data_IF_856605969179
#
_entry.id   IF_856605969179
#
_cell.length_a   1.000
_cell.length_b   1.000
_cell.length_c   1.000
_cell.angle_alpha   90.00
_cell.angle_beta   90.00
_cell.angle_gamma   90.00
#
_symmetry.space_group_name_H-M   'P 1'
#
loop_
_entity.id
_entity.type
_entity.pdbx_description
1 polymer ?
#
# COMPACT_ATOMS: atom_id res chain seq x y z
N UNK A 1 -27.95 35.45 58.15
CA UNK A 1 -28.02 36.53 58.53
C UNK A 1 -28.09 37.40 57.30
N UNK A 2 -29.11 37.81 56.13
CA UNK A 2 -29.79 38.76 55.98
C UNK A 2 -28.78 40.23 55.72
N UNK A 3 -28.48 40.95 55.26
CA UNK A 3 -29.66 41.79 54.04
C UNK A 3 -29.26 42.28 53.03
N UNK A 4 -29.77 42.20 51.78
CA UNK A 4 -30.00 43.28 50.66
C UNK A 4 -29.21 44.64 50.63
N UNK A 5 -28.80 45.14 49.27
CA UNK A 5 -29.73 45.13 48.19
C UNK A 5 -29.24 46.29 47.66
N UNK A 6 -29.05 46.24 45.58
CA UNK A 6 -29.20 47.38 45.07
C UNK A 6 -29.11 47.24 43.66
N UNK A 7 -30.37 46.66 42.91
CA UNK A 7 -30.19 47.05 41.55
C UNK A 7 -29.66 48.46 40.78
N UNK A 8 -29.39 48.25 39.81
CA UNK A 8 -29.22 49.39 39.20
C UNK A 8 -29.46 49.06 37.19
N UNK A 9 -30.38 48.65 36.72
CA UNK A 9 -30.66 47.91 35.45
C UNK A 9 -30.71 49.39 34.50
N UNK A 10 -30.61 48.96 33.00
CA UNK A 10 -31.02 49.03 31.85
C UNK A 10 -30.01 49.70 30.54
N UNK A 11 -30.65 49.04 29.55
CA UNK A 11 -30.88 49.42 27.74
C UNK A 11 -29.86 50.50 27.36
N UNK A 12 -29.63 50.31 26.33
CA UNK A 12 -29.53 51.23 25.02
C UNK A 12 -28.99 50.59 24.34
N UNK A 13 -30.02 50.32 22.43
CA UNK A 13 -29.46 49.77 21.38
C UNK A 13 -28.96 50.94 20.54
N UNK A 14 -27.57 51.02 19.87
CA UNK A 14 -27.95 51.70 18.96
C UNK A 14 -27.11 50.90 17.66
N UNK A 15 -27.77 50.85 16.87
CA UNK A 15 -27.42 50.72 15.33
C UNK A 15 -27.32 51.92 14.59
N UNK A 16 -26.06 52.41 13.72
CA UNK A 16 -26.40 52.87 12.15
C UNK A 16 -25.43 52.23 11.34
N UNK A 17 -26.29 51.60 10.50
CA UNK A 17 -26.15 51.22 8.92
C UNK A 17 -25.86 52.70 8.55
N UNK A 18 -24.45 52.08 7.46
CA UNK A 18 -23.99 53.09 6.02
C UNK A 18 -22.71 52.61 5.72
N UNK A 19 -22.48 51.11 4.58
CA UNK A 19 -22.86 51.83 3.11
C UNK A 19 -22.13 51.84 2.31
N UNK A 20 -22.03 50.25 1.44
CA UNK A 20 -20.97 50.12 0.60
C UNK A 20 -19.44 50.03 0.48
N UNK A 21 -19.34 49.21 -0.24
CA UNK A 21 -18.04 49.13 -1.06
C UNK A 21 -18.43 47.40 -1.52
N UNK A 22 -19.29 46.91 -2.19
CA UNK A 22 -19.09 45.48 -2.97
C UNK A 22 -17.87 45.14 -4.24
N UNK A 23 -16.90 45.31 -3.74
CA UNK A 23 -15.77 44.87 -5.15
C UNK A 23 -15.82 43.38 -5.47
N UNK A 24 -17.01 42.86 -6.14
CA UNK A 24 -16.92 42.08 -7.30
C UNK A 24 -15.95 41.96 -8.20
N UNK A 25 -15.05 41.23 -7.16
CA UNK A 25 -13.78 40.55 -8.25
C UNK A 25 -13.91 39.43 -8.99
N UNK A 26 -14.29 40.08 -10.01
CA UNK A 26 -14.53 38.97 -11.13
C UNK A 26 -13.22 39.11 -12.07
N UNK A 27 -12.41 37.91 -11.29
CA UNK A 27 -11.30 37.41 -12.31
C UNK A 27 -11.84 36.52 -13.46
N UNK A 28 -12.61 36.66 -13.89
CA UNK A 28 -12.48 36.03 -15.58
C UNK A 28 -11.04 35.98 -16.06
N UNK A 29 -10.82 34.54 -16.15
CA UNK A 29 -9.48 34.73 -17.63
C UNK A 29 -8.36 33.23 -16.30
N UNK A 30 -8.52 32.07 -16.51
CA UNK A 30 -7.30 31.54 -16.71
C UNK A 30 -6.31 31.66 -17.54
N UNK A 31 -5.46 32.05 -17.02
CA UNK A 31 -4.01 31.82 -17.64
C UNK A 31 -3.39 30.22 -17.42
N UNK A 32 -2.85 29.65 -17.96
CA UNK A 32 -2.08 28.40 -18.25
C UNK A 32 -1.22 27.76 -17.17
N UNK A 33 -1.74 28.01 -15.80
CA UNK A 33 -0.47 27.56 -14.78
C UNK A 33 -1.57 26.59 -13.41
N UNK A 34 -1.29 25.44 -14.18
CA UNK A 34 -1.69 24.69 -12.85
C UNK A 34 0.04 24.26 -11.86
N UNK A 35 -0.47 24.13 -10.45
CA UNK A 35 0.53 23.43 -9.09
C UNK A 35 0.51 22.48 -8.90
N UNK A 36 -0.75 21.92 -9.27
CA UNK A 36 -1.41 20.33 -8.32
C UNK A 36 -1.70 19.80 -9.59
N UNK A 37 -2.16 18.77 -9.84
CA UNK A 37 -3.37 18.03 -10.43
C UNK A 37 -4.54 18.24 -9.82
N UNK A 38 -5.13 18.46 -8.84
CA UNK A 38 -6.46 19.18 -8.61
C UNK A 38 -7.04 20.54 -9.45
N UNK A 39 -5.92 21.48 -9.59
CA UNK A 39 -5.84 22.38 -10.40
C UNK A 39 -6.73 22.16 -11.81
N UNK A 40 -6.45 20.70 -12.08
CA UNK A 40 -6.81 20.18 -13.55
C UNK A 40 -8.35 19.51 -13.80
N UNK A 41 -9.29 19.66 -12.02
CA UNK A 41 -9.99 18.99 -12.58
C UNK A 41 -11.50 19.48 -12.29
N UNK A 42 -11.44 21.02 -12.35
CA UNK A 42 -12.49 21.45 -12.31
C UNK A 42 -13.17 21.87 -13.28
N UNK A 43 -12.96 21.74 -14.83
CA UNK A 43 -14.16 21.79 -16.09
C UNK A 43 -14.47 20.58 -16.17
N UNK A 44 -16.30 20.67 -16.63
CA UNK A 44 -16.67 19.53 -17.09
C UNK A 44 -16.02 18.48 -18.34
N UNK A 45 -15.06 18.93 -19.24
CA UNK A 45 -14.41 18.89 -20.15
C UNK A 45 -13.27 18.14 -19.85
N UNK A 46 -12.76 18.40 -18.42
CA UNK A 46 -11.78 17.13 -17.67
C UNK A 46 -12.01 16.57 -17.23
N UNK A 47 -13.00 15.77 -16.82
CA UNK A 47 -13.35 15.39 -15.84
C UNK A 47 -14.03 13.53 -16.48
N UNK A 48 -13.32 13.73 -17.68
CA UNK A 48 -12.76 11.81 -18.06
C UNK A 48 -12.78 11.01 -16.81
N UNK A 49 -13.32 10.17 -16.58
CA UNK A 49 -12.40 9.55 -15.51
C UNK A 49 -11.39 8.34 -16.28
N UNK A 50 -11.84 7.93 -17.52
CA UNK A 50 -10.85 7.12 -18.47
C UNK A 50 -9.79 7.91 -18.97
N UNK A 51 -9.67 8.97 -18.89
CA UNK A 51 -8.40 9.83 -19.09
C UNK A 51 -7.83 11.15 -18.62
N UNK A 52 -7.76 10.94 -17.31
CA UNK A 52 -7.58 12.47 -16.33
C UNK A 52 -7.08 13.19 -16.62
N UNK A 53 -6.75 14.41 -16.47
CA UNK A 53 -6.06 15.49 -16.60
C UNK A 53 -5.39 15.66 -15.90
N UNK A 54 -3.66 15.59 -15.38
CA UNK A 54 -2.34 16.33 -14.76
C UNK A 54 -1.93 17.52 -14.97
N UNK A 55 -1.40 18.13 -13.92
CA UNK A 55 -0.65 19.26 -14.33
C UNK A 55 0.99 18.89 -14.61
N UNK A 56 1.36 19.31 -15.71
CA UNK A 56 2.60 19.21 -16.45
C UNK A 56 3.06 20.49 -17.05
N UNK A 57 4.16 20.63 -16.68
CA UNK A 57 5.12 22.61 -16.97
C UNK A 57 4.05 23.60 -17.03
N UNK A 58 3.02 23.24 -15.58
CA UNK A 58 1.93 24.61 -15.57
C UNK A 58 0.85 24.34 -16.44
N UNK A 59 0.65 23.42 -17.23
CA UNK A 59 0.00 22.75 -18.12
C UNK A 59 -1.22 21.28 -17.80
N UNK A 60 -2.37 22.01 -17.96
CA UNK A 60 -3.20 20.56 -18.32
C UNK A 60 -3.10 20.37 -18.59
N UNK A 61 -2.37 18.46 -19.08
CA UNK A 61 -2.43 17.49 -20.13
C UNK A 61 -3.02 16.68 -20.12
N UNK A 62 -3.99 15.86 -20.93
CA UNK A 62 -4.08 14.51 -20.50
C UNK A 62 -3.74 13.77 -20.13
N UNK A 63 -3.66 12.71 -19.25
CA UNK A 63 -2.65 11.53 -18.60
C UNK A 63 -2.27 11.02 -19.62
N UNK A 64 -3.11 10.33 -20.94
CA UNK A 64 -2.76 9.72 -22.12
C UNK A 64 -3.27 10.58 -22.93
N UNK A 65 -2.40 11.19 -24.26
CA UNK A 65 -2.65 12.28 -24.90
C UNK A 65 -3.06 10.93 -26.42
N UNK A 66 -2.64 10.04 -26.23
CA UNK A 66 -3.61 8.74 -27.40
C UNK A 66 -4.93 8.37 -26.99
N UNK A 67 -5.42 8.72 -25.96
CA UNK A 67 -6.51 7.95 -25.31
C UNK A 67 -5.99 6.98 -24.23
N UNK A 68 -7.03 6.82 -23.70
CA UNK A 68 -6.86 5.97 -22.60
C UNK A 68 -6.22 4.44 -22.90
N UNK A 69 -5.41 3.83 -22.34
CA UNK A 69 -5.34 2.37 -22.57
C UNK A 69 -6.78 1.48 -22.97
N UNK A 70 -6.56 0.58 -23.56
CA UNK A 70 -8.12 -0.49 -23.88
C UNK A 70 -8.48 -1.14 -22.26
N UNK A 71 -9.56 -0.50 -21.57
CA UNK A 71 -10.03 -1.50 -21.08
C UNK A 71 -10.49 -2.65 -21.21
N UNK A 72 -9.68 -3.07 -20.28
CA UNK A 72 -9.79 -5.07 -19.77
C UNK A 72 -11.25 -5.29 -19.21
N UNK A 73 -12.00 -5.16 -20.30
CA UNK A 73 -13.44 -5.21 -19.85
C UNK A 73 -14.02 -6.55 -19.24
N UNK A 74 -15.25 -6.24 -18.88
CA UNK A 74 -15.57 -7.83 -17.68
C UNK A 74 -15.86 -9.10 -18.96
N UNK A 75 -14.94 -10.20 -18.49
CA UNK A 75 -14.93 -11.31 -19.39
C UNK A 75 -16.81 -12.07 -19.72
N UNK A 76 -17.32 -11.78 -21.07
CA UNK A 76 -18.43 -12.81 -21.67
C UNK A 76 -17.94 -14.54 -21.30
N UNK A 77 -19.15 -14.67 -20.26
CA UNK A 77 -19.28 -15.94 -20.06
C UNK A 77 -19.59 -16.94 -21.64
N UNK A 78 -18.91 -17.83 -22.05
CA UNK A 78 -19.05 -19.01 -23.18
C UNK A 78 -19.88 -20.01 -22.47
N UNK A 79 -21.27 -19.83 -23.24
CA UNK A 79 -22.14 -21.13 -24.05
C UNK A 79 -23.72 -21.17 -23.46
N UNK A 80 -24.32 -21.69 -23.97
CA UNK A 80 -24.25 -22.75 -25.23
C UNK A 80 -25.36 -22.37 -26.58
N UNK A 81 -24.52 -22.96 -27.82
CA UNK A 81 -24.77 -22.89 -29.25
C UNK A 81 -26.18 -23.91 -29.04
N UNK A 82 -27.21 -24.04 -29.68
CA UNK A 82 -28.40 -24.45 -30.37
C UNK A 82 -29.13 -23.92 -31.66
N UNK A 83 -28.50 -24.39 -32.77
CA UNK A 83 -29.31 -24.52 -33.88
C UNK A 83 -30.36 -23.73 -34.36
N UNK A 84 -30.87 -23.64 -35.34
CA UNK A 84 -32.17 -23.11 -35.78
C UNK A 84 -32.29 -22.18 -37.28
N UNK A 85 -31.75 -23.01 -38.69
CA UNK A 85 -32.37 -23.01 -39.75
C UNK A 85 -32.31 -21.17 -40.64
N UNK A 86 -31.83 -21.66 -41.81
CA UNK A 86 -32.17 -21.57 -43.42
C UNK A 86 -32.32 -20.37 -44.13
N UNK A 87 -31.60 -20.86 -45.32
CA UNK A 87 -31.31 -19.89 -46.35
C UNK A 87 -32.60 -19.19 -46.90
N UNK A 88 -32.01 -17.91 -47.79
CA UNK A 88 -32.59 -17.28 -49.54
C UNK A 88 -31.33 -16.60 -49.76
N UNK A 89 -30.61 -16.89 -50.68
CA UNK A 89 -30.34 -16.51 -51.94
C UNK A 89 -30.15 -15.49 -52.65
N UNK A 90 -29.23 -15.46 -53.99
CA UNK A 90 -28.30 -14.58 -54.48
C UNK A 90 -28.43 -13.60 -55.59
N UNK A 91 -28.38 -13.00 -56.32
CA UNK A 91 -27.81 -11.75 -57.61
C UNK A 91 -27.24 -10.99 -57.34
N UNK A 92 -25.59 -11.21 -57.96
CA UNK A 92 -25.50 -10.81 -59.61
C UNK A 92 -24.88 -9.49 -60.11
N UNK A 93 -23.50 -9.61 -60.26
CA UNK A 93 -22.63 -8.92 -61.36
C UNK A 93 -23.16 -7.78 -62.27
N UNK A 94 -21.98 -6.91 -62.12
CA UNK A 94 -22.43 -5.69 -63.60
C UNK A 94 -20.81 -4.60 -63.23
N UNK A 95 -19.92 -5.24 -64.17
CA UNK A 95 -18.90 -4.35 -64.79
C UNK A 95 -18.20 -3.18 -64.34
N UNK A 96 -17.28 -2.41 -65.17
CA UNK A 96 -16.62 -2.96 -66.15
C UNK A 96 -15.25 -2.12 -66.38
N UNK A 97 -14.17 -1.81 -65.92
CA UNK A 97 -12.97 -0.88 -66.38
C UNK A 97 -13.28 -0.16 -67.58
N UNK A 98 -12.50 1.14 -67.83
CA UNK A 98 -11.82 1.58 -68.72
C UNK A 98 -10.61 2.76 -68.63
N UNK A 99 -9.56 2.23 -68.35
CA UNK A 99 -8.13 2.72 -68.77
C UNK A 99 -7.56 4.36 -68.71
N UNK A 100 -6.49 4.69 -68.89
CA UNK A 100 -5.42 5.27 -68.59
C UNK A 100 -4.86 6.52 -69.11
N UNK A 101 -4.25 7.03 -68.19
CA UNK A 101 -3.22 8.07 -68.91
C UNK A 101 -1.76 7.99 -67.70
N UNK A 102 -0.96 7.79 -68.30
CA UNK A 102 0.41 8.85 -68.69
C UNK A 102 0.37 9.91 -68.14
N UNK A 103 1.55 10.65 -67.79
CA UNK A 103 2.76 10.74 -67.37
C UNK A 103 3.30 11.69 -66.26
N UNK A 104 4.38 11.72 -64.81
CA UNK A 104 5.24 12.18 -65.37
C UNK A 104 5.63 12.57 -63.62
N UNK A 105 6.79 12.16 -62.96
CA UNK A 105 7.45 12.95 -61.73
C UNK A 105 8.90 12.45 -60.77
N UNK A 106 9.65 11.79 -61.22
CA UNK A 106 11.12 11.73 -60.44
C UNK A 106 10.80 10.42 -59.53
N UNK A 107 11.79 9.44 -59.58
CA UNK A 107 12.49 8.83 -58.67
C UNK A 107 13.11 9.31 -57.48
N UNK A 108 12.71 9.43 -57.03
CA UNK A 108 13.49 9.15 -55.19
C UNK A 108 13.22 7.95 -54.80
N UNK A 109 14.20 7.44 -54.27
CA UNK A 109 14.61 6.02 -53.96
C UNK A 109 13.87 5.67 -52.82
N UNK A 110 13.68 4.46 -52.48
CA UNK A 110 13.16 3.91 -51.13
C UNK A 110 14.57 4.41 -50.16
N UNK A 111 13.75 6.10 -49.67
CA UNK A 111 14.53 6.02 -48.14
C UNK A 111 14.08 4.79 -47.47
N UNK A 112 14.73 3.90 -46.96
CA UNK A 112 14.78 2.90 -46.39
C UNK A 112 15.31 3.66 -45.23
N UNK A 113 14.00 4.78 -43.78
CA UNK A 113 14.37 5.06 -42.89
C UNK A 113 14.58 3.53 -42.16
N UNK A 114 16.17 2.94 -42.61
CA UNK A 114 17.05 2.38 -41.50
C UNK A 114 16.69 2.61 -40.25
N UNK A 115 16.17 3.64 -39.39
CA UNK A 115 16.17 4.14 -37.81
C UNK A 115 15.61 2.91 -37.11
N UNK A 116 16.11 2.04 -36.87
CA UNK A 116 16.23 1.10 -35.83
C UNK A 116 16.42 1.86 -34.71
N UNK A 117 15.32 2.08 -33.72
CA UNK A 117 15.47 2.55 -32.40
C UNK A 117 16.37 1.56 -31.57
N UNK A 118 17.56 1.21 -32.21
CA UNK A 118 18.64 0.85 -31.42
C UNK A 118 19.00 1.26 -30.17
N UNK A 119 18.26 2.11 -29.13
CA UNK A 119 18.04 1.31 -27.87
C UNK A 119 17.85 0.74 -27.45
N UNK A 120 17.95 -0.61 -26.74
CA UNK A 120 18.37 -1.50 -26.45
C UNK A 120 18.02 -1.47 -24.99
N UNK A 121 16.43 -1.65 -24.65
CA UNK A 121 16.00 -1.41 -23.16
C UNK A 121 17.54 -2.49 -22.28
N UNK A 122 17.69 -1.45 -21.22
CA UNK A 122 19.13 -1.49 -20.66
C UNK A 122 18.77 -2.85 -19.57
N UNK A 123 17.71 -3.37 -19.54
CA UNK A 123 17.19 -3.97 -18.66
C UNK A 123 17.12 -5.57 -19.65
N UNK A 124 16.74 -5.57 -20.35
CA UNK A 124 16.70 -6.76 -21.64
C UNK A 124 18.67 -7.58 -21.17
N UNK A 125 19.44 -6.27 -21.13
CA UNK A 125 20.73 -6.55 -21.39
C UNK A 125 21.36 -6.50 -20.29
N UNK A 126 21.40 -6.20 -18.99
CA UNK A 126 21.42 -5.94 -17.84
C UNK A 126 22.09 -7.74 -17.59
N UNK A 127 22.97 -7.87 -16.65
CA UNK A 127 22.83 -8.94 -15.85
C UNK A 127 22.19 -9.43 -14.67
N UNK A 128 21.37 -10.34 -14.52
CA UNK A 128 20.27 -10.94 -13.32
C UNK A 128 21.17 -11.73 -13.05
N UNK A 129 21.05 -11.93 -11.85
CA UNK A 129 21.00 -12.81 -10.41
C UNK A 129 19.69 -13.66 -10.54
N UNK A 130 19.85 -14.88 -10.61
CA UNK A 130 18.62 -15.39 -10.63
C UNK A 130 17.47 -15.73 -9.74
N UNK A 131 18.21 -15.05 -8.46
CA UNK A 131 17.73 -14.96 -6.93
C UNK A 131 17.11 -13.60 -7.30
N UNK A 132 17.89 -12.59 -6.95
CA UNK A 132 17.94 -11.14 -6.65
C UNK A 132 17.73 -10.06 -8.46
N UNK A 133 18.30 -10.69 -9.46
CA UNK A 133 17.92 -10.00 -10.19
C UNK A 133 19.17 -8.91 -10.43
N UNK A 134 18.25 -7.71 -10.78
CA UNK A 134 20.01 -6.79 -10.34
C UNK A 134 19.95 -6.10 -9.23
N UNK A 135 19.37 -6.39 -8.28
CA UNK A 135 19.57 -6.10 -6.72
C UNK A 135 21.13 -6.65 -6.00
N UNK A 136 22.02 -5.76 -5.64
CA UNK A 136 23.06 -5.60 -5.02
C UNK A 136 23.34 -6.26 -3.79
N UNK A 137 22.54 -7.50 -3.05
CA UNK A 137 23.28 -7.91 -1.63
C UNK A 137 24.46 -7.54 -1.38
N UNK A 138 24.47 -6.64 -0.13
CA UNK A 138 25.55 -5.85 0.60
C UNK A 138 26.18 -7.18 1.32
N UNK A 139 27.51 -6.53 2.15
CA UNK A 139 28.66 -7.17 3.16
C UNK A 139 27.52 -8.12 4.13
N UNK A 140 27.42 -8.73 4.72
CA UNK A 140 27.41 -9.70 5.88
C UNK A 140 25.73 -10.38 5.64
N UNK A 141 24.91 -10.59 4.56
CA UNK A 141 24.38 -10.90 4.33
C UNK A 141 23.99 -12.08 3.32
N UNK A 142 23.22 -12.78 3.09
CA UNK A 142 23.30 -14.16 1.88
C UNK A 142 21.55 -14.32 1.61
N UNK A 143 21.66 -14.52 0.10
CA UNK A 143 20.45 -15.16 -0.29
C UNK A 143 20.09 -16.85 -0.91
N UNK A 144 20.00 -17.25 0.18
CA UNK A 144 19.51 -18.57 0.53
C UNK A 144 18.65 -19.16 0.02
N UNK A 145 17.49 -18.90 0.05
CA UNK A 145 16.76 -19.43 -1.07
C UNK A 145 15.55 -19.08 -1.89
N UNK A 146 15.48 -19.42 -2.71
CA UNK A 146 14.32 -18.31 -3.46
C UNK A 146 13.07 -19.64 -4.25
N UNK A 147 11.86 -18.85 -4.22
CA UNK A 147 10.72 -19.39 -4.61
C UNK A 147 9.36 -18.31 -6.22
N UNK A 148 9.84 -19.30 -6.91
CA UNK A 148 8.24 -18.66 -7.80
C UNK A 148 7.55 -17.74 -7.01
N UNK A 149 6.92 -17.09 -7.10
CA UNK A 149 5.76 -16.25 -6.61
C UNK A 149 4.40 -16.49 -7.57
N UNK A 150 3.46 -17.43 -7.29
CA UNK A 150 2.01 -17.45 -8.14
C UNK A 150 2.10 -15.65 -8.21
N UNK A 151 1.45 -15.50 -9.88
CA UNK A 151 0.55 -14.12 -10.70
C UNK A 151 -0.07 -13.66 -9.36
N UNK A 152 0.05 -12.26 -9.55
CA UNK A 152 -1.00 -11.98 -8.50
C UNK A 152 -1.31 -11.83 -7.25
N UNK A 153 -0.78 -12.43 -6.56
CA UNK A 153 -0.39 -12.39 -4.94
C UNK A 153 0.24 -11.08 -4.65
N UNK A 154 0.26 -9.97 -3.63
CA UNK A 154 0.34 -9.10 -3.46
C UNK A 154 1.01 -9.04 -2.25
N UNK A 155 0.66 -9.78 -1.16
CA UNK A 155 1.14 -9.53 0.35
C UNK A 155 1.06 -11.22 0.31
N UNK A 156 2.51 -11.77 1.27
CA UNK A 156 2.55 -13.19 1.99
C UNK A 156 2.93 -13.08 3.51
N UNK A 157 2.56 -14.27 3.79
CA UNK A 157 3.38 -14.34 5.28
C UNK A 157 3.30 -15.84 5.31
N UNK A 158 4.37 -16.26 6.83
CA UNK A 158 4.73 -17.51 7.09
C UNK A 158 4.09 -17.94 8.69
N UNK A 159 4.02 -18.95 8.60
CA UNK A 159 3.75 -19.86 10.04
C UNK A 159 4.19 -20.89 9.86
N UNK A 160 4.80 -20.61 11.41
CA UNK A 160 5.59 -22.09 11.49
C UNK A 160 6.68 -21.95 12.71
N UNK A 161 7.30 -22.58 13.40
CA UNK A 161 8.77 -22.10 14.15
C UNK A 161 10.04 -22.42 13.38
N UNK A 162 9.98 -22.64 11.91
CA UNK A 162 10.63 -22.74 10.93
C UNK A 162 11.63 -24.16 11.53
N UNK A 163 12.27 -25.01 11.18
CA UNK A 163 12.63 -24.38 9.24
C UNK A 163 12.16 -24.51 8.22
N UNK A 164 10.51 -25.08 8.87
CA UNK A 164 9.37 -25.54 7.60
C UNK A 164 8.57 -24.52 7.78
N UNK A 165 7.81 -23.69 7.34
CA UNK A 165 6.93 -22.67 6.84
C UNK A 165 5.89 -23.26 5.90
N UNK A 166 4.25 -22.95 6.33
CA UNK A 166 3.70 -23.18 5.47
C UNK A 166 3.34 -21.28 4.92
N UNK A 167 3.44 -21.25 3.84
CA UNK A 167 3.27 -20.55 3.10
C UNK A 167 1.91 -19.53 2.45
N UNK A 168 1.66 -18.04 3.32
CA UNK A 168 -0.17 -17.93 2.63
C UNK A 168 0.22 -16.76 1.65
N UNK A 169 -0.90 -16.84 0.87
CA UNK A 169 -0.71 -15.13 -0.16
C UNK A 169 -2.15 -14.41 -0.14
N UNK A 170 -2.04 -13.62 -0.14
CA UNK A 170 -3.14 -12.28 -0.28
C UNK A 170 -2.77 -12.15 -2.38
N UNK A 171 -4.08 -12.87 -2.95
CA UNK A 171 -4.35 -12.23 -4.36
C UNK A 171 -5.17 -10.50 -4.07
N UNK A 172 -4.43 -9.94 -5.13
CA UNK A 172 -4.75 -9.11 -5.67
C UNK A 172 -5.96 -8.89 -6.22
N UNK A 173 -6.15 -9.87 -7.35
CA UNK A 173 -7.06 -10.22 -8.26
C UNK A 173 -8.50 -10.98 -8.13
N UNK A 174 -8.76 -11.58 -6.63
CA UNK A 174 -9.69 -11.97 -5.95
C UNK A 174 -10.20 -11.68 -4.41
N UNK A 175 -9.20 -10.98 -4.05
CA UNK A 175 -9.26 -10.57 -2.59
C UNK A 175 -9.43 -11.57 -1.96
N UNK A 176 -8.96 -12.77 -2.48
CA UNK A 176 -8.83 -14.19 -1.66
C UNK A 176 -7.35 -14.04 -0.69
N UNK A 177 -7.47 -14.71 0.49
CA UNK A 177 -6.09 -15.60 0.87
C UNK A 177 -6.11 -16.94 0.66
N UNK A 178 -4.99 -17.48 0.05
CA UNK A 178 -4.42 -18.74 -0.29
C UNK A 178 -3.26 -19.17 0.63
N UNK A 179 -3.10 -20.88 0.80
CA UNK A 179 -2.68 -21.73 0.93
C UNK A 179 -1.31 -21.21 -0.69
N UNK A 180 -0.17 -21.36 -0.24
CA UNK A 180 1.14 -21.26 -0.89
C UNK A 180 1.84 -22.34 -0.76
N UNK A 181 1.14 -23.38 0.30
CA UNK A 181 2.62 -24.31 0.30
C UNK A 181 3.43 -24.68 1.22
N UNK A 182 4.53 -24.86 1.06
CA UNK A 182 5.88 -25.03 2.35
C UNK A 182 6.57 -24.40 1.55
N UNK A 183 7.85 -23.24 2.24
CA UNK A 183 8.58 -22.91 2.12
C UNK A 183 9.64 -24.30 1.46
N UNK A 184 10.59 -24.23 0.65
CA UNK A 184 10.98 -22.26 -0.67
C UNK A 184 9.79 -23.26 -1.47
N UNK A 185 9.48 -24.69 -1.55
CA UNK A 185 8.56 -25.45 -2.58
C UNK A 185 7.08 -24.72 -2.71
N UNK A 186 6.32 -23.59 -3.54
CA UNK A 186 5.24 -22.76 -3.58
C UNK A 186 4.67 -23.39 -4.51
N UNK A 187 3.44 -24.15 -3.88
CA UNK A 187 2.45 -24.38 -4.87
C UNK A 187 0.76 -24.14 -4.69
N UNK A 188 0.61 -23.12 -5.13
CA UNK A 188 -0.90 -22.23 -4.64
C UNK A 188 -1.98 -23.85 -4.34
N UNK A 189 -2.89 -23.53 -3.78
CA UNK A 189 -4.32 -24.30 -3.57
C UNK A 189 -5.01 -24.03 -4.50
N UNK A 190 -5.73 -24.31 -5.06
CA UNK A 190 -6.81 -23.58 -6.20
C UNK A 190 -8.22 -23.47 -5.28
N UNK A 191 -8.21 -23.71 -4.14
CA UNK A 191 -9.20 -23.54 -2.94
C UNK A 191 -8.63 -22.36 -2.00
N UNK A 192 -9.45 -21.43 -2.30
CA UNK A 192 -9.45 -20.08 -1.59
C UNK A 192 -9.57 -20.13 0.19
N UNK A 193 -8.92 -19.90 1.20
CA UNK A 193 -9.43 -20.21 2.78
C UNK A 193 -10.22 -19.55 2.97
N UNK A 194 -10.05 -17.74 2.90
CA UNK A 194 -11.18 -16.89 2.89
C UNK A 194 -11.18 -15.38 2.35
N UNK A 195 -12.17 -14.90 2.04
CA UNK A 195 -12.25 -13.85 1.24
C UNK A 195 -12.22 -12.42 1.83
N UNK A 196 -11.02 -11.25 1.68
CA UNK A 196 -10.57 -10.27 2.83
C UNK A 196 -11.54 -9.69 2.56
N UNK A 197 -12.67 -9.63 1.97
CA UNK A 197 -13.61 -8.33 1.49
C UNK A 197 -14.88 -8.57 2.55
N UNK A 198 -15.39 -7.96 3.70
CA UNK A 198 -16.67 -8.64 4.21
C UNK A 198 -17.89 -8.50 3.35
N UNK A 199 -18.55 -9.44 3.88
CA UNK A 199 -19.66 -9.78 2.38
C UNK A 199 -21.03 -8.48 2.64
N UNK A 200 -21.13 -7.46 3.08
CA UNK A 200 -21.85 -6.30 2.70
C UNK A 200 -21.17 -5.42 1.65
N UNK A 201 -19.86 -5.41 1.59
CA UNK A 201 -19.18 -4.37 0.64
C UNK A 201 -18.84 -5.47 -0.24
N UNK A 202 -19.07 -6.27 -0.81
CA UNK A 202 -18.36 -7.30 -2.40
C UNK A 202 -19.50 -6.75 -3.20
N UNK A 203 -18.49 -6.19 -4.30
CA UNK A 203 -19.14 -5.51 -5.69
C UNK A 203 -18.85 -3.66 -5.35
N UNK A 204 -18.63 -3.73 -4.03
CA UNK A 204 -17.76 -2.37 -4.24
C UNK A 204 -16.67 -2.04 -4.95
N UNK A 205 -16.42 -0.66 -4.49
CA UNK A 205 -14.68 -0.09 -4.57
C UNK A 205 -13.71 -0.23 -3.08
N UNK A 206 -12.80 -0.58 -3.36
CA UNK A 206 -12.30 -0.60 -2.24
C UNK A 206 -10.69 -0.62 -2.47
N UNK A 207 -10.06 -0.20 -1.61
CA UNK A 207 -8.28 -0.66 -1.54
C UNK A 207 -7.89 -1.62 -0.71
N UNK A 208 -7.71 -2.64 -1.05
CA UNK A 208 -6.68 -3.72 -0.47
C UNK A 208 -5.60 -3.32 0.07
N UNK A 209 -5.62 -3.99 1.75
CA UNK A 209 -4.23 -3.59 2.30
C UNK A 209 -3.55 -4.66 2.13
N UNK A 210 -2.21 -3.66 1.63
CA UNK A 210 -0.60 -4.17 1.17
C UNK A 210 -0.10 -5.47 1.86
N UNK A 211 -1.26 -5.96 2.75
CA UNK A 211 -0.50 -6.54 4.08
C UNK A 211 -0.96 -8.21 4.77
N UNK A 212 -0.44 -9.18 4.70
CA UNK A 212 -0.83 -10.43 5.22
C UNK A 212 -0.18 -11.02 6.58
N UNK A 213 -0.39 -10.72 7.59
CA UNK A 213 -0.28 -11.21 8.70
C UNK A 213 0.08 -12.03 9.65
N UNK A 214 0.34 -12.97 10.70
CA UNK A 214 0.01 -13.61 11.63
C UNK A 214 0.73 -14.14 12.68
N UNK A 215 -0.10 -14.56 13.74
CA UNK A 215 0.57 -14.59 15.11
C UNK A 215 1.16 -16.40 15.39
N UNK A 216 0.92 -17.09 14.40
CA UNK A 216 1.17 -18.05 14.73
C UNK A 216 -0.20 -19.27 14.22
N UNK A 217 -1.22 -18.44 14.44
CA UNK A 217 -2.77 -19.45 14.98
C UNK A 217 -3.71 -18.87 13.96
N UNK A 218 -3.11 -17.46 13.77
CA UNK A 218 -4.58 -17.02 12.67
C UNK A 218 -3.98 -16.02 11.82
N UNK A 219 -4.71 -15.86 10.81
CA UNK A 219 -4.27 -14.79 10.03
C UNK A 219 -5.29 -13.54 9.54
N UNK A 220 -4.80 -12.53 9.27
CA UNK A 220 -5.05 -10.92 9.01
C UNK A 220 -4.69 -10.54 8.24
N UNK A 221 -5.56 -9.75 7.45
CA UNK A 221 -5.99 -9.16 6.08
C UNK A 221 -6.41 -7.72 6.26
N UNK A 222 -6.82 -6.97 5.66
CA UNK A 222 -8.04 -5.89 5.84
C UNK A 222 -8.10 -5.09 4.35
N UNK A 223 -9.04 -3.82 4.29
CA UNK A 223 -8.88 -3.23 3.39
C UNK A 223 -9.78 -2.12 3.73
N UNK A 224 -9.66 -0.90 3.10
CA UNK A 224 -10.76 0.38 3.16
C UNK A 224 -11.22 0.82 1.72
N UNK A 225 -12.04 1.40 1.72
CA UNK A 225 -12.56 2.27 0.87
C UNK A 225 -12.86 3.59 1.22
N UNK A 226 -13.07 4.58 0.06
CA UNK A 226 -13.18 5.48 -0.04
C UNK A 226 -15.00 6.21 1.12
N UNK A 227 -14.65 7.41 1.69
CA UNK A 227 -15.73 7.93 2.25
C UNK A 227 -14.88 8.76 3.72
N UNK A 228 -15.47 9.46 4.16
CA UNK A 228 -15.18 10.15 5.90
C UNK A 228 -14.59 8.99 5.94
N UNK A 229 -13.27 9.28 7.01
CA UNK A 229 -12.33 8.07 7.55
C UNK A 229 -12.18 7.20 7.36
N UNK A 230 -12.29 6.92 6.21
CA UNK A 230 -11.55 5.51 4.89
C UNK A 230 -12.21 4.68 5.50
N UNK A 231 -13.31 4.33 5.79
CA UNK A 231 -14.18 3.02 6.44
C UNK A 231 -13.30 1.52 5.65
N UNK A 232 -13.66 0.72 6.66
CA UNK A 232 -12.78 -0.88 6.21
C UNK A 232 -12.91 -1.58 6.90
N UNK A 233 -12.34 -2.91 7.04
CA UNK A 233 -12.47 -4.14 7.98
C UNK A 233 -11.22 -4.42 7.87
N UNK A 234 -10.90 -5.30 8.78
CA UNK A 234 -10.16 -6.27 8.59
C UNK A 234 -10.55 -7.71 9.20
N UNK A 235 -10.51 -8.44 8.24
CA UNK A 235 -10.19 -10.40 8.33
C UNK A 235 -9.32 -10.51 9.15
N UNK A 236 -9.91 -11.58 10.17
CA UNK A 236 -9.48 -12.62 11.23
C UNK A 236 -9.60 -13.79 10.79
N UNK A 237 -8.78 -15.07 10.95
CA UNK A 237 -8.81 -16.10 10.08
C UNK A 237 -8.27 -16.93 11.06
N UNK A 238 -9.19 -18.05 11.71
CA UNK A 238 -8.24 -19.14 12.51
C UNK A 238 -7.98 -20.22 11.48
N UNK A 239 -6.41 -20.82 11.34
CA UNK A 239 -5.66 -21.56 10.32
C UNK A 239 -6.24 -22.88 11.04
N UNK A 240 -6.29 -23.29 12.54
CA UNK A 240 -7.03 -24.44 12.96
C UNK A 240 -8.58 -24.53 13.28
N UNK A 241 -8.86 -23.64 12.74
CA UNK A 241 -10.39 -23.66 12.63
C UNK A 241 -11.22 -22.42 11.39
N UNK A 242 -11.04 -23.42 10.31
CA UNK A 242 -11.46 -22.43 9.62
C UNK A 242 -12.96 -21.80 9.52
N UNK A 243 -13.48 -22.36 10.03
CA UNK A 243 -14.77 -21.69 9.82
C UNK A 243 -14.70 -20.48 10.74
N UNK A 244 -14.00 -20.17 11.41
CA UNK A 244 -14.23 -18.95 11.92
C UNK A 244 -13.15 -17.82 11.46
N UNK A 245 -13.95 -17.16 10.53
CA UNK A 245 -13.81 -15.91 9.86
C UNK A 245 -14.16 -14.82 10.70
N UNK A 246 -13.98 -13.74 11.01
CA UNK A 246 -15.07 -12.67 11.14
C UNK A 246 -14.62 -11.19 10.48
N UNK A 247 -15.01 -10.31 10.73
CA UNK A 247 -14.94 -9.15 10.21
C UNK A 247 -15.07 -7.95 11.13
N UNK A 248 -14.28 -7.20 11.34
CA UNK A 248 -14.21 -6.45 12.51
C UNK A 248 -14.07 -5.36 11.52
N UNK A 249 -14.46 -3.67 11.72
CA UNK A 249 -14.35 -2.52 11.27
C UNK A 249 -13.50 -2.18 12.19
N UNK A 250 -12.74 -1.30 10.74
CA UNK A 250 -11.00 -0.82 10.81
C UNK A 250 -10.95 0.12 10.19
N UNK A 251 -11.64 1.71 10.41
CA UNK A 251 -11.25 2.41 9.63
C UNK A 251 -10.28 3.11 9.20
N UNK A 252 -9.36 3.37 8.33
CA UNK A 252 -8.12 3.65 7.81
C UNK A 252 -7.31 2.76 8.10
N UNK A 253 -7.03 1.39 8.22
CA UNK A 253 -6.38 0.43 8.54
C UNK A 253 -5.32 0.50 7.22
N UNK A 254 -3.68 0.55 7.77
CA UNK A 254 -3.21 1.00 6.91
C UNK A 254 -1.53 0.16 6.88
N UNK A 255 -1.11 -0.29 7.89
CA UNK A 255 -0.58 -1.55 7.99
C UNK A 255 -0.52 -1.98 9.34
N UNK A 256 -0.37 -3.61 9.38
CA UNK A 256 -0.41 -4.30 10.75
C UNK A 256 0.68 -4.86 10.81
N UNK A 257 1.10 -5.24 12.15
CA UNK A 257 2.20 -6.48 12.68
C UNK A 257 1.62 -7.22 13.91
N UNK A 258 2.23 -8.57 13.93
CA UNK A 258 1.63 -9.17 15.04
C UNK A 258 2.57 -9.61 16.17
N UNK A 259 2.29 -10.08 17.65
CA UNK A 259 2.86 -10.02 18.47
C UNK A 259 2.12 -11.23 18.60
N UNK A 260 2.78 -12.48 19.80
CA UNK A 260 2.32 -13.07 20.25
C UNK A 260 0.90 -12.88 20.85
N UNK A 261 -0.44 -13.62 20.21
CA UNK A 261 -1.39 -13.03 21.10
C UNK A 261 -2.30 -11.92 20.73
N UNK A 262 -1.69 -10.86 19.94
CA UNK A 262 -2.02 -9.22 19.69
C UNK A 262 -1.82 -9.18 18.19
N UNK A 263 -2.50 -8.23 17.47
CA UNK A 263 -2.41 -7.61 16.11
C UNK A 263 -2.41 -6.17 16.60
N UNK A 264 -0.99 -5.23 15.95
CA UNK A 264 -1.10 -3.81 16.11
C UNK A 264 -1.19 -3.72 14.91
N UNK A 265 -2.85 -2.78 14.79
CA UNK A 265 -2.81 -2.33 13.43
C UNK A 265 -2.87 -0.59 13.70
N UNK A 266 -2.24 0.36 12.35
CA UNK A 266 -2.13 1.41 12.69
C UNK A 266 -3.69 1.66 11.82
N UNK A 267 -3.89 2.91 12.31
CA UNK A 267 -5.21 3.02 11.61
C UNK A 267 -5.92 4.34 11.94
N UNK A 268 -7.22 4.28 12.00
CA UNK A 268 -8.28 5.64 12.46
C UNK A 268 -9.42 4.82 13.23
N UNK A 269 -9.64 4.06 13.74
CA UNK A 269 -10.24 3.48 14.64
C UNK A 269 -10.16 1.88 14.40
N UNK A 270 -10.36 0.82 16.09
CA UNK A 270 -10.46 -0.83 15.77
C UNK A 270 -11.97 -1.22 16.39
N UNK A 271 -13.49 -1.85 16.07
CA UNK A 271 -13.98 -2.17 16.59
C UNK A 271 -15.12 -0.87 17.18
N UNK A 272 -15.61 -1.12 18.63
CA UNK A 272 -15.99 -0.11 19.00
C UNK A 272 -14.87 1.08 19.61
N UNK A 273 -13.73 0.86 19.62
CA UNK A 273 -12.99 1.82 20.05
C UNK A 273 -13.04 3.49 19.20
N UNK A 274 -12.86 4.12 20.23
CA UNK A 274 -13.06 5.68 19.50
C UNK A 274 -12.36 6.00 18.35
N UNK A 275 -12.86 6.73 17.16
CA UNK A 275 -12.39 6.72 16.33
C UNK A 275 -11.38 8.03 16.57
N UNK A 276 -9.96 7.33 16.75
CA UNK A 276 -8.89 8.04 16.57
C UNK A 276 -7.67 8.04 15.71
N UNK A 277 -6.74 8.50 15.09
CA UNK A 277 -5.10 8.17 14.43
C UNK A 277 -4.32 7.41 15.51
N UNK A 278 -4.07 6.55 15.23
CA UNK A 278 -2.89 5.65 16.26
C UNK A 278 -3.08 4.48 16.35
N UNK A 279 -2.29 3.95 17.23
CA UNK A 279 -1.92 2.24 16.81
C UNK A 279 -3.12 1.52 17.58
N UNK A 280 -3.82 0.75 17.27
CA UNK A 280 -4.82 -0.45 17.56
C UNK A 280 -4.51 -1.65 18.28
N UNK A 281 -4.83 -2.07 19.60
CA UNK A 281 -4.41 -3.88 19.71
C UNK A 281 -5.55 -4.29 19.12
N UNK A 282 -5.69 -5.41 18.42
CA UNK A 282 -6.68 -6.50 18.29
C UNK A 282 -6.23 -7.71 19.44
N UNK A 283 -6.97 -8.27 20.06
CA UNK A 283 -6.94 -9.79 20.87
C UNK A 283 -7.80 -10.19 20.71
N UNK A 284 -7.09 -11.33 20.00
CA UNK A 284 -8.13 -12.14 19.14
C UNK A 284 -8.40 -13.87 20.69
N UNK A 285 -8.06 -13.22 22.10
CA UNK A 285 -8.28 -14.30 23.13
C UNK A 285 -9.95 -14.81 23.47
N UNK A 286 -10.42 -13.48 23.34
CA UNK A 286 -11.97 -13.18 23.27
C UNK A 286 -12.92 -13.65 22.31
N UNK A 287 -14.21 -14.03 22.14
CA UNK A 287 -14.73 -13.67 20.97
C UNK A 287 -16.61 -13.04 21.08
N UNK A 288 -16.88 -12.09 20.76
CA UNK A 288 -15.37 -11.35 19.90
C UNK A 288 -14.74 -10.66 20.82
N UNK A 289 -13.05 -11.14 19.54
CA UNK A 289 -12.02 -9.92 19.90
C UNK A 289 -12.09 -8.42 20.67
N UNK A 290 -10.88 -8.40 21.82
CA UNK A 290 -11.03 -7.24 22.78
C UNK A 290 -10.13 -6.65 21.51
N UNK A 291 -10.41 -4.98 21.54
CA UNK A 291 -10.28 -4.64 21.04
C UNK A 291 -9.87 -3.12 21.97
N UNK A 292 -8.51 -2.30 21.58
CA UNK A 292 -8.28 -1.06 22.79
C UNK A 292 -7.12 -0.19 21.66
N UNK A 293 -7.45 0.74 22.17
CA UNK A 293 -5.77 1.75 21.22
C UNK A 293 -4.56 1.57 22.32
N UNK A 294 -3.95 1.19 21.43
CA UNK A 294 -2.47 0.90 21.75
C UNK A 294 -1.75 2.21 22.10
N UNK A 295 -2.06 2.82 21.80
CA UNK A 295 -1.08 4.39 21.33
C UNK A 295 -1.15 5.53 20.87
N UNK A 296 -1.02 6.29 21.53
CA UNK A 296 -1.84 8.07 20.55
C UNK A 296 -0.85 8.60 20.22
N UNK A 297 -0.83 9.13 18.86
CA UNK A 297 0.11 9.99 18.30
C UNK A 297 0.13 11.26 19.25
N UNK A 298 0.83 12.41 19.13
CA UNK A 298 1.65 13.54 19.51
C UNK A 298 0.19 14.63 18.38
N UNK A 299 -0.70 15.01 18.70
CA UNK A 299 -1.47 15.95 18.04
C UNK A 299 -0.22 17.29 17.56
N UNK A 300 0.57 17.44 18.19
CA UNK A 300 1.51 18.54 17.33
C UNK A 300 2.16 17.86 16.18
N UNK A 301 1.88 16.18 16.03
CA UNK A 301 2.49 16.13 15.03
C UNK A 301 1.45 15.43 13.38
N UNK A 302 0.27 16.40 13.63
CA UNK A 302 -0.58 16.39 12.56
C UNK A 302 -0.56 15.08 12.08
N UNK A 303 -0.33 13.89 12.73
CA UNK A 303 -0.56 12.54 12.53
C UNK A 303 -1.15 11.90 11.44
N UNK A 304 -0.69 11.23 10.17
CA UNK A 304 -1.60 10.25 9.63
C UNK A 304 -1.00 8.75 10.08
N UNK A 305 -1.68 7.48 9.32
CA UNK A 305 -1.36 6.39 9.89
C UNK A 305 0.43 5.84 8.80
N UNK A 306 1.14 5.12 9.64
CA UNK A 306 2.18 4.93 9.01
C UNK A 306 2.47 3.55 8.95
N UNK A 307 4.14 2.82 8.82
CA UNK A 307 4.76 1.24 8.59
C UNK A 307 4.76 0.79 10.07
N UNK A 308 4.03 -0.47 10.34
CA UNK A 308 4.07 -1.44 11.57
C UNK A 308 4.92 -2.28 11.08
N UNK A 309 5.52 -2.95 12.14
CA UNK A 309 6.38 -4.07 12.67
C UNK A 309 6.75 -4.81 13.56
N UNK A 310 7.08 -5.46 14.17
CA UNK A 310 7.32 -6.61 15.61
C UNK A 310 8.26 -7.22 15.28
N UNK A 311 9.77 -6.86 16.00
CA UNK A 311 11.10 -7.86 15.50
C UNK A 311 10.85 -9.18 16.35
N UNK A 312 11.78 -9.94 16.53
CA UNK A 312 11.97 -11.27 16.80
C UNK A 312 12.08 -10.73 18.43
N UNK A 313 13.01 -10.37 19.07
CA UNK A 313 13.20 -9.68 20.36
C UNK A 313 11.83 -9.26 20.85
N UNK A 314 10.22 -8.48 20.09
CA UNK A 314 9.61 -7.96 20.44
C UNK A 314 9.45 -6.81 20.48
N UNK A 315 10.24 -6.29 20.03
CA UNK A 315 10.31 -4.53 20.05
C UNK A 315 9.56 -4.20 18.44
N UNK A 316 8.48 -3.63 19.15
CA UNK A 316 7.22 -3.15 18.41
C UNK A 316 7.55 -1.79 17.76
N UNK A 317 8.10 -2.24 16.12
CA UNK A 317 8.14 -0.80 15.35
C UNK A 317 6.77 0.43 15.19
N UNK A 318 7.02 1.38 15.28
CA UNK A 318 5.34 1.86 14.92
C UNK A 318 5.64 2.83 14.62
N UNK A 319 5.10 3.29 13.19
CA UNK A 319 5.25 4.87 12.14
C UNK A 319 3.67 5.21 12.24
N UNK A 320 4.56 6.25 12.02
CA UNK A 320 3.39 7.60 11.39
C UNK A 320 3.76 8.34 10.11
N UNK A 321 2.81 8.84 9.49
CA UNK A 321 2.86 10.10 8.45
C UNK A 321 2.80 11.21 9.27
N UNK A 322 4.32 12.12 9.60
CA UNK A 322 4.12 13.34 10.26
C UNK A 322 3.92 14.50 9.10
N UNK A 323 2.72 15.06 9.66
CA UNK A 323 2.15 15.94 8.55
C UNK A 323 2.76 17.33 8.87
N UNK A 324 3.56 17.62 9.47
CA UNK A 324 4.02 19.41 9.47
C UNK A 324 5.44 19.13 9.00
N UNK A 325 5.92 17.81 8.48
CA UNK A 325 7.33 17.92 7.76
C UNK A 325 7.13 16.75 6.54
N UNK A 326 5.76 16.67 5.79
CA UNK A 326 5.65 15.51 5.36
C UNK A 326 6.66 14.22 4.96
N UNK A 327 6.51 13.32 6.28
CA UNK A 327 7.49 12.60 5.66
C UNK A 327 7.22 11.30 7.20
N UNK A 328 7.26 10.40 6.51
CA UNK A 328 7.38 9.16 7.46
C UNK A 328 8.70 8.86 8.60
N UNK A 329 7.90 8.62 9.68
CA UNK A 329 8.43 8.28 11.16
C UNK A 329 8.36 7.59 11.73
N UNK A 330 9.68 6.95 12.60
CA UNK A 330 9.78 5.31 13.19
C UNK A 330 9.88 5.47 14.18
N UNK A 331 9.18 4.95 15.71
CA UNK A 331 9.56 4.71 16.95
C UNK A 331 9.62 3.17 17.38
N UNK A 332 10.44 2.77 18.05
CA UNK A 332 10.37 1.43 18.62
C UNK A 332 10.26 1.48 20.24
N UNK A 333 9.77 0.70 20.48
CA UNK A 333 8.53 0.67 21.53
C UNK A 333 9.26 -0.95 22.34
N UNK A 334 9.74 -0.60 23.33
CA UNK A 334 10.18 -1.69 24.22
C UNK A 334 8.84 -2.82 24.72
N UNK A 335 9.00 -3.73 24.79
CA UNK A 335 7.77 -4.38 25.47
C UNK A 335 7.27 -3.83 26.85
N UNK A 336 8.08 -3.36 27.36
CA UNK A 336 7.67 -3.03 29.25
C UNK A 336 6.79 -1.52 29.11
N UNK A 337 6.83 -0.77 27.54
CA UNK A 337 6.02 0.06 27.00
C UNK A 337 4.80 0.02 26.59
N UNK A 338 4.49 -1.01 26.15
CA UNK A 338 3.20 -1.52 25.29
C UNK A 338 2.33 -2.96 26.20
N UNK A 339 3.22 -3.67 26.97
CA UNK A 339 2.21 -4.84 27.45
C UNK A 339 1.63 -3.85 28.67
N UNK A 340 2.06 -2.98 29.22
CA UNK A 340 0.85 -2.73 30.19
C UNK A 340 0.06 -1.92 29.49
N UNK A 341 0.05 -1.59 28.40
CA UNK A 341 -1.54 -1.00 27.47
C UNK A 341 -2.30 -2.13 26.75
N UNK A 342 -1.64 -3.30 26.50
CA UNK A 342 -2.45 -3.59 26.30
C UNK A 342 -2.65 -5.10 27.42
N UNK A 343 -2.73 -4.55 28.26
CA UNK A 343 -3.13 -5.37 29.69
C UNK A 343 -4.43 -4.37 30.38
N UNK A 344 -4.19 -3.01 30.45
CA UNK A 344 -4.71 -2.01 30.93
C UNK A 344 -5.96 -1.31 30.25
N UNK A 345 -5.73 -1.43 28.55
CA UNK A 345 -6.00 -0.68 27.54
C UNK A 345 -6.28 0.59 27.99
N UNK A 346 -5.19 0.98 28.91
CA UNK A 346 -4.78 2.33 28.71
C UNK A 346 -3.45 2.59 27.31
N UNK A 347 -4.10 3.44 26.61
CA UNK A 347 -2.63 3.65 25.64
C UNK A 347 -1.52 4.21 26.16
N UNK A 348 -0.58 4.10 25.42
CA UNK A 348 0.56 4.75 25.90
C UNK A 348 0.67 6.36 24.63
N UNK A 349 1.98 6.55 25.43
CA UNK A 349 2.08 8.35 24.12
C UNK A 349 3.16 7.52 23.16
N UNK A 350 3.00 7.53 22.16
CA UNK A 350 4.03 6.64 21.35
C UNK A 350 5.20 8.06 21.10
N UNK A 351 4.70 9.29 21.63
CA UNK A 351 6.50 9.85 21.73
C UNK A 351 7.87 9.41 22.68
N UNK A 352 7.25 8.44 23.77
CA UNK A 352 7.87 7.70 25.13
C UNK A 352 8.84 6.63 24.25
N UNK A 353 8.67 6.32 23.30
CA UNK A 353 9.21 5.42 22.26
C UNK A 353 10.15 5.92 21.64
N UNK A 354 11.29 5.35 21.50
CA UNK A 354 12.77 5.73 20.85
C UNK A 354 12.54 6.04 19.67
N UNK A 355 13.05 7.67 18.53
CA UNK A 355 12.55 7.44 17.52
C UNK A 355 13.96 6.98 16.69
N UNK A 356 13.65 6.34 15.39
CA UNK A 356 14.38 5.86 14.59
C UNK A 356 14.85 6.80 13.38
N UNK A 357 15.75 7.16 12.99
CA UNK A 357 16.90 7.79 11.93
C UNK A 357 17.31 7.40 10.87
N UNK A 358 16.97 7.53 10.31
CA UNK A 358 17.22 6.01 9.16
C UNK A 358 18.12 6.88 7.96
N UNK A 359 17.87 8.35 7.57
CA UNK A 359 18.25 9.55 7.04
C UNK A 359 18.12 9.41 5.92
N UNK A 360 16.53 8.49 5.41
CA UNK A 360 16.17 9.14 4.22
C UNK A 360 14.66 8.65 4.38
N UNK A 361 14.11 8.97 3.66
CA UNK A 361 12.03 8.90 3.06
C UNK A 361 11.49 6.67 3.31
N UNK A 362 10.95 6.74 4.19
CA UNK A 362 10.66 4.79 4.80
C UNK A 362 9.48 4.79 3.58
N UNK A 363 9.90 3.79 2.98
CA UNK A 363 8.25 3.78 2.05
C UNK A 363 7.64 2.32 2.39
N UNK A 364 8.28 1.41 3.42
CA UNK A 364 8.14 0.18 3.76
C UNK A 364 8.53 0.07 5.18
N UNK A 365 7.98 -1.30 6.01
CA UNK A 365 9.11 -1.69 6.96
C UNK A 365 8.54 -3.32 7.13
N UNK A 366 9.87 -4.34 7.44
CA UNK A 366 9.46 -5.74 8.30
C UNK A 366 10.24 -6.37 9.13
N UNK A 367 10.31 -7.10 9.52
CA UNK A 367 10.67 -7.65 10.88
C UNK A 367 12.03 -8.33 10.18
N UNK A 368 13.30 -8.03 10.95
CA UNK A 368 14.64 -8.69 10.04
C UNK A 368 15.56 -9.54 11.47
N UNK A 369 15.10 -10.22 12.07
CA UNK A 369 15.51 -11.05 13.37
C UNK A 369 14.91 -10.05 14.31
N UNK A 370 16.60 -9.78 15.19
CA UNK A 370 15.86 -8.51 16.48
C UNK A 370 16.44 -7.24 15.91
N UNK A 371 15.95 -6.74 14.45
CA UNK A 371 16.35 -5.63 13.65
C UNK A 371 14.56 -5.36 12.64
N UNK A 372 14.59 -4.27 12.60
CA UNK A 372 13.99 -3.82 11.03
C UNK A 372 14.37 -3.51 9.64
N UNK A 373 13.87 -4.15 8.71
CA UNK A 373 14.10 -3.82 7.68
C UNK A 373 13.33 -2.76 7.03
N UNK A 374 14.21 -1.97 6.32
CA UNK A 374 13.54 -0.81 5.47
C UNK A 374 13.59 -0.63 4.74
N UNK A 375 12.45 -0.19 3.59
CA UNK A 375 12.66 0.06 2.27
C UNK A 375 12.97 1.14 2.23
N UNK A 376 13.90 1.87 1.93
CA UNK A 376 14.21 2.97 1.98
C UNK A 376 14.23 3.86 0.31
N UNK A 377 14.16 5.26 -0.82
CA UNK A 377 13.41 5.79 -1.46
C UNK A 377 13.43 7.25 -1.57
N UNK A 378 12.97 7.95 -2.40
CA UNK A 378 12.26 9.03 -2.68
C UNK A 378 10.84 8.81 -3.16
N UNK A 379 9.85 9.37 -2.36
CA UNK A 379 8.31 9.70 -2.41
C UNK A 379 7.55 10.89 -3.10
N UNK A 380 9.02 11.57 -3.65
CA UNK A 380 8.51 12.67 -4.00
C UNK A 380 7.67 12.78 -5.68
N UNK A 381 7.98 11.51 -6.43
CA UNK A 381 7.44 10.82 -7.60
C UNK A 381 6.88 10.09 -7.19
N UNK A 382 5.43 9.44 -8.04
CA UNK A 382 4.84 8.00 -8.34
C UNK A 382 5.36 7.21 -9.55
N UNK A 383 5.65 6.31 -9.97
CA UNK A 383 6.18 5.39 -8.74
C UNK A 383 7.27 6.28 -7.49
N UNK A 384 7.53 5.67 -6.67
CA UNK A 384 8.51 6.07 -5.51
C UNK A 384 10.03 5.03 -6.43
N UNK A 385 10.83 6.23 -5.88
CA UNK A 385 11.91 5.59 -6.55
C UNK A 385 12.57 5.15 -5.23
N UNK A 386 12.87 3.59 -5.62
CA UNK A 386 13.99 2.92 -3.85
C UNK A 386 15.18 2.97 -4.38
N UNK A 387 15.69 3.52 -3.19
CA UNK A 387 17.40 3.34 -3.32
C UNK A 387 17.69 2.34 -2.40
N UNK A 388 17.19 1.60 -1.39
CA UNK A 388 18.11 0.40 -1.09
C UNK A 388 17.04 -0.11 0.19
N UNK A 389 17.24 -1.15 0.45
CA UNK A 389 16.59 -1.74 1.86
C UNK A 389 17.31 -1.67 2.92
N UNK A 390 17.61 -1.33 3.84
CA UNK A 390 18.48 -1.05 5.00
C UNK A 390 18.25 -1.85 6.11
N UNK A 391 18.91 -2.01 7.00
CA UNK A 391 18.59 -2.80 8.42
C UNK A 391 19.10 -1.61 9.19
N UNK A 392 17.88 -1.79 10.53
CA UNK A 392 18.43 -0.90 12.01
C UNK A 392 18.31 -2.08 12.86
N UNK A 393 19.92 -2.98 13.44
CA UNK A 393 19.31 -3.35 14.86
C UNK A 393 18.74 -3.21 16.11
N UNK A 394 17.87 -3.80 16.39
CA UNK A 394 17.45 -3.05 17.74
C UNK A 394 17.58 -3.64 19.17
N UNK A 395 18.53 -3.02 20.38
CA UNK A 395 18.99 -3.96 21.39
C UNK A 395 17.99 -4.08 22.36
N UNK A 396 17.62 -4.76 22.97
CA UNK A 396 16.61 -4.40 24.43
C UNK A 396 17.71 -4.34 25.85
N UNK A 397 17.90 -3.01 26.64
CA UNK A 397 18.33 -3.18 27.63
C UNK A 397 17.91 -4.11 28.73
N UNK A 398 18.84 -4.66 29.21
CA UNK A 398 18.55 -6.14 30.57
C UNK A 398 17.55 -5.04 31.73
N UNK A 399 17.51 -3.65 31.70
CA UNK A 399 16.78 -3.33 32.90
C UNK A 399 15.23 -2.99 32.96
N UNK A 400 14.34 -2.84 34.04
CA UNK A 400 12.98 -2.68 33.83
C UNK A 400 12.64 -0.83 34.43
N UNK A 401 12.22 0.02 33.77
CA UNK A 401 11.84 -0.39 32.17
C UNK A 401 13.09 -0.99 31.04
N UNK A 402 12.89 -1.39 30.39
CA UNK A 402 13.71 -1.50 28.97
C UNK A 402 13.45 -0.68 28.32
N UNK A 403 14.67 -0.30 27.50
CA UNK A 403 14.37 0.96 26.47
C UNK A 403 15.57 0.06 25.29
N UNK A 404 14.98 0.68 24.30
CA UNK A 404 15.23 -0.01 22.49
C UNK A 404 16.66 1.21 22.56
N UNK A 405 17.89 0.85 22.18
CA UNK A 405 19.05 1.57 21.71
C UNK A 405 19.05 0.41 20.16
N UNK A 406 18.80 2.19 19.09
CA UNK A 406 18.93 1.36 17.77
C UNK A 406 20.52 1.21 17.41
N UNK A 407 20.55 0.13 16.58
CA UNK A 407 22.24 0.12 15.97
C UNK A 407 22.34 1.05 15.14
N UNK A 408 23.46 1.13 14.29
CA UNK A 408 23.57 2.28 12.56
C UNK A 408 22.45 1.37 11.71
N UNK A 409 21.99 2.39 10.76
CA UNK A 409 21.74 1.63 9.30
C UNK A 409 22.42 0.94 8.48
N UNK A 410 22.07 -0.46 8.78
CA UNK A 410 23.19 -1.17 7.34
C UNK A 410 22.36 -1.53 6.26
N UNK A 411 23.19 -0.97 5.17
CA UNK A 411 22.35 -1.28 3.83
C UNK A 411 22.14 -3.23 3.85
N UNK A 412 21.15 -3.66 2.95
CA UNK A 412 20.38 -5.11 2.66
C UNK A 412 21.20 -5.24 1.41
N UNK A 413 20.26 -4.46 0.83
CA UNK A 413 20.12 -5.01 -0.79
C UNK A 413 20.26 -3.15 -1.17
N UNK A 414 20.67 -3.30 -2.34
CA UNK A 414 21.10 -1.70 -3.43
C UNK A 414 20.71 -1.69 -4.53
N UNK A 415 19.51 -0.70 -5.02
CA UNK A 415 19.06 -0.48 -6.56
C UNK A 415 20.19 0.30 -6.93
N UNK A 416 20.22 -0.76 -8.02
CA UNK A 416 21.54 0.00 -9.25
C UNK A 416 21.11 0.47 -10.61
N UNK A 417 19.65 -0.29 -10.32
CA UNK A 417 18.79 0.34 -11.76
C UNK A 417 17.71 -0.23 -11.58
N UNK A 418 16.79 0.52 -12.50
CA UNK A 418 14.82 0.06 -12.18
C UNK A 418 14.49 -1.50 -12.78
N UNK A 419 15.58 -1.96 -13.15
CA UNK A 419 15.19 -3.18 -13.84
C UNK A 419 14.68 -4.70 -13.01
N UNK A 420 15.20 -4.52 -11.82
CA UNK A 420 14.18 -5.28 -10.64
C UNK A 420 13.52 -4.28 -9.99
N UNK A 421 12.26 -4.64 -9.46
CA UNK A 421 11.22 -4.28 -8.43
C UNK A 421 10.85 -4.88 -7.42
N UNK A 422 11.14 -4.43 -6.20
CA UNK A 422 10.85 -5.10 -4.98
C UNK A 422 8.89 -4.77 -5.21
N UNK A 423 8.66 -6.00 -4.98
CA UNK A 423 6.92 -6.04 -4.55
C UNK A 423 6.79 -6.47 -3.20
N UNK A 424 7.13 -6.64 -2.55
CA UNK A 424 7.16 -6.63 -0.66
C UNK A 424 8.63 -7.18 0.16
N UNK A 425 8.48 -6.95 1.36
CA UNK A 425 9.07 -7.15 2.48
C UNK A 425 8.43 -7.71 3.54
N UNK A 426 8.75 -8.71 4.05
CA UNK A 426 8.13 -9.62 5.03
C UNK A 426 9.25 -10.92 5.83
N UNK A 427 8.89 -11.28 7.33
CA UNK A 427 9.64 -11.67 7.85
C UNK A 427 9.05 -12.88 7.61
N UNK A 428 10.50 -14.19 7.64
CA UNK A 428 10.18 -15.61 7.48
C UNK A 428 11.31 -15.75 9.01
N UNK A 429 10.40 -16.35 10.04
CA UNK A 429 11.06 -16.34 11.43
C UNK A 429 12.27 -15.14 11.24
N UNK A 430 13.56 -15.38 11.90
CA UNK A 430 14.46 -14.23 11.90
C UNK A 430 14.82 -13.53 10.58
N UNK A 431 14.57 -14.21 9.56
CA UNK A 431 15.34 -13.78 8.39
C UNK A 431 14.13 -13.09 7.54
N UNK A 432 14.87 -11.97 6.42
CA UNK A 432 13.84 -11.30 5.72
C UNK A 432 13.31 -12.17 4.27
N UNK A 433 11.93 -11.95 3.61
CA UNK A 433 11.72 -12.28 2.66
C UNK A 433 11.11 -11.33 1.87
N UNK A 434 11.84 -11.21 0.98
CA UNK A 434 12.11 -10.14 -0.20
C UNK A 434 11.02 -10.65 -1.48
N UNK A 435 10.43 -10.05 -1.92
CA UNK A 435 9.32 -10.00 -3.25
C UNK A 435 10.28 -9.07 -4.24
N UNK A 436 10.44 -10.08 -5.48
CA UNK A 436 10.74 -9.30 -6.31
C UNK A 436 10.42 -9.51 -7.67
N UNK A 437 10.21 -9.00 -8.47
CA UNK A 437 9.69 -8.79 -10.23
C UNK A 437 10.92 -8.07 -10.88
N UNK A 438 11.46 -9.20 -11.78
CA UNK A 438 12.10 -8.87 -13.42
C UNK A 438 11.56 -9.58 -14.11
N UNK A 439 12.98 -9.82 -15.63
CA UNK A 439 12.61 -10.14 -16.40
C UNK A 439 12.34 -11.99 -16.59
N UNK A 440 13.10 -12.72 -15.06
CA UNK A 440 12.86 -13.84 -14.85
C UNK A 440 11.24 -14.33 -14.01
N UNK A 441 10.76 -13.23 -14.26
CA UNK A 441 9.13 -13.27 -13.31
C UNK A 441 9.08 -12.35 -11.28
N UNK A 442 8.01 -12.92 -11.30
CA UNK A 442 7.86 -12.90 -9.65
C UNK A 442 9.02 -13.88 -9.15
N UNK A 443 8.86 -13.21 -7.84
CA UNK A 443 9.74 -14.52 -6.52
C UNK A 443 9.50 -14.07 -5.80
N UNK A 444 9.79 -14.84 -4.64
CA UNK A 444 10.20 -14.22 -3.35
C UNK A 444 11.93 -14.76 -2.89
N UNK A 445 12.76 -14.26 -2.14
CA UNK A 445 14.18 -14.19 -1.96
C UNK A 445 13.86 -14.71 -0.37
N UNK A 446 14.94 -15.01 0.31
CA UNK A 446 15.32 -15.27 1.61
C UNK A 446 16.67 -15.22 1.82
N UNK A 447 16.48 -13.87 2.52
CA UNK A 447 17.51 -12.86 3.26
C UNK A 447 18.18 -13.09 4.32
N UNK A 448 19.35 -13.91 4.39
CA UNK A 448 19.58 -14.56 5.79
C UNK A 448 20.66 -13.43 6.79
N UNK A 449 20.59 -13.04 7.88
CA UNK A 449 22.16 -12.42 8.54
C UNK A 449 22.45 -13.67 9.13
N UNK A 450 23.92 -14.32 8.98
CA UNK A 450 24.82 -15.01 9.50
C UNK A 450 25.05 -14.79 10.82
#
# INVERSE_FOLDING_TARGET
MKNTMRRGTKWTRWVPVLGTLALASLSTGCGEECTHSSDCQDTPERSDPSNPYVCREEKCVPLYPGGAPPDAGPGTDAGPNTDGGTDAGPDTDGGTDAGPDTDGGTDAGPDTDGGTDGGTDPCAVAPHDPKLGTLQLQAGFTATESSGLPAGIIAVTAVGPGPLYTVYGLSGADQNVYPLGTWPSLQPSTQALFSVIEPSDRGGSFFLGGYLVNDGSRLLSGYTKSGANFPGYVSLFQTTAPTHLQYLSAPGNYTVAALPNAFLINGLGLGSSPPEVGIYALQPQTDPPTTSLLATFDPAWEASSGYTAVTENGVAVLGYFDGTVFTNRLRAAAPSLYQPALTSHVPFSLADATELTPGSSILNVAAFGDGVALLLGDDSGWPPVYTDVSRIELALSSGTPQTVTPGATTPVLKFVDSCTQLQSLTELGGDLLVGVSDKNGERLVRIHQP
#
